data_IF_508165293493
#
_entry.id   IF_508165293493
#
_cell.length_a   1.000
_cell.length_b   1.000
_cell.length_c   1.000
_cell.angle_alpha   90.00
_cell.angle_beta   90.00
_cell.angle_gamma   90.00
#
_symmetry.space_group_name_H-M   'P 1'
#
loop_
_entity.id
_entity.type
_entity.pdbx_description
1 polymer ?
#
# COMPACT_ATOMS: atom_id res chain seq x y z
N UNK A 1 -0.09 -10.65 -3.19
CA UNK A 1 -0.97 -9.72 -3.09
C UNK A 1 0.17 -8.44 -2.13
N UNK A 2 0.06 -7.96 -2.20
CA UNK A 2 1.05 -6.69 -1.57
C UNK A 2 0.00 -6.25 -0.25
N UNK A 3 0.55 -5.88 1.14
CA UNK A 3 -0.20 -5.32 2.26
C UNK A 3 0.64 -4.27 2.51
N UNK A 4 -0.20 -2.83 2.50
CA UNK A 4 0.86 -1.96 2.85
C UNK A 4 -0.36 -1.29 4.40
N UNK A 5 0.66 -1.11 5.47
CA UNK A 5 0.32 -0.37 6.63
C UNK A 5 0.95 0.92 6.59
N UNK A 6 -0.29 1.87 6.93
CA UNK A 6 0.04 3.58 6.78
C UNK A 6 0.01 3.80 8.11
N UNK A 7 0.85 4.02 8.71
CA UNK A 7 1.42 4.23 10.41
C UNK A 7 1.26 6.15 10.33
N UNK A 8 0.75 6.46 11.08
CA UNK A 8 0.70 8.04 11.26
C UNK A 8 0.17 8.24 12.63
N UNK A 9 1.03 9.27 13.14
CA UNK A 9 1.01 10.10 14.19
C UNK A 9 -0.05 11.66 13.82
N UNK A 10 -0.09 11.96 12.68
CA UNK A 10 -1.01 12.78 12.11
C UNK A 10 -2.40 12.43 11.84
N UNK A 11 -3.29 12.85 12.77
CA UNK A 11 -4.70 12.74 12.19
C UNK A 11 -4.64 13.02 10.90
N UNK A 12 -5.10 11.85 10.01
CA UNK A 12 -5.88 11.99 9.10
C UNK A 12 -7.03 11.93 8.62
N UNK A 13 -7.80 13.15 7.94
CA UNK A 13 -9.10 12.73 7.76
C UNK A 13 -9.55 11.50 6.67
N UNK A 14 -10.96 11.27 6.26
CA UNK A 14 -11.20 10.27 5.49
C UNK A 14 -11.31 10.60 3.88
N UNK A 15 -11.06 11.85 3.70
CA UNK A 15 -10.56 12.26 2.31
C UNK A 15 -9.54 11.79 1.84
N UNK A 16 -8.55 12.26 2.94
CA UNK A 16 -7.07 12.20 2.85
C UNK A 16 -6.64 10.57 3.07
N UNK A 17 -7.04 9.74 3.98
CA UNK A 17 -6.76 8.07 3.63
C UNK A 17 -7.62 8.09 2.73
N UNK A 18 -9.04 7.95 1.98
CA UNK A 18 -9.06 7.58 0.84
C UNK A 18 -7.76 8.34 -0.31
N UNK A 19 -7.58 9.43 -0.79
CA UNK A 19 -6.18 9.62 -1.41
C UNK A 19 -5.01 8.69 -1.54
N UNK A 20 -4.70 8.73 -0.43
CA UNK A 20 -3.48 8.04 0.12
C UNK A 20 -3.53 6.28 0.01
N UNK A 21 -4.92 5.81 0.07
CA UNK A 21 -4.85 4.19 -0.51
C UNK A 21 -5.25 4.42 -1.68
N UNK A 22 -5.93 5.53 -2.57
CA UNK A 22 -5.82 4.79 -3.75
C UNK A 22 -4.85 5.21 -4.73
N UNK A 23 -4.02 6.35 -4.32
CA UNK A 23 -2.77 6.37 -5.17
C UNK A 23 -1.92 5.28 -5.00
N UNK A 24 -1.80 3.95 -3.64
CA UNK A 24 -1.00 3.61 -3.18
C UNK A 24 -1.45 2.12 -4.21
N UNK A 25 -2.64 2.14 -4.59
CA UNK A 25 -3.12 1.09 -5.16
C UNK A 25 -2.74 1.24 -6.84
N UNK A 26 -3.00 2.25 -7.02
CA UNK A 26 -2.82 2.49 -8.50
C UNK A 26 -1.01 2.95 -8.76
N UNK A 27 -0.27 2.97 -7.74
CA UNK A 27 0.92 2.95 -7.98
C UNK A 27 1.79 1.79 -8.14
N UNK A 28 1.03 0.90 -7.10
CA UNK A 28 1.71 -0.79 -7.03
C UNK A 28 0.91 -1.44 -8.29
N UNK A 29 -0.37 -1.04 -8.58
CA UNK A 29 -0.84 -1.70 -10.13
C UNK A 29 -0.15 -1.33 -11.33
N UNK A 30 0.02 -0.37 -11.58
CA UNK A 30 1.13 0.73 -12.51
C UNK A 30 2.57 -0.30 -12.54
N UNK A 31 3.08 -0.27 -11.67
CA UNK A 31 4.65 -1.09 -11.50
C UNK A 31 4.40 -2.50 -11.77
N UNK A 32 3.73 -2.83 -11.09
CA UNK A 32 4.00 -4.37 -11.12
C UNK A 32 2.59 -5.16 -12.13
N UNK A 33 1.86 -4.49 -12.61
CA UNK A 33 0.58 -5.05 -13.13
C UNK A 33 -0.10 -6.15 -12.40
N UNK A 34 -0.18 -5.93 -11.13
CA UNK A 34 -1.09 -6.36 -10.13
C UNK A 34 -2.70 -5.94 -9.86
N UNK A 35 -4.05 -6.68 -10.52
CA UNK A 35 -4.79 -6.35 -10.20
C UNK A 35 -5.55 -5.44 -9.05
N UNK A 36 -6.11 -4.49 -8.86
CA UNK A 36 -6.35 -3.72 -8.00
C UNK A 36 -7.12 -4.28 -6.79
N UNK A 37 -7.89 -5.26 -7.16
CA UNK A 37 -8.86 -6.45 -5.85
C UNK A 37 -7.35 -6.54 -4.85
N UNK A 38 -6.10 -6.96 -5.53
CA UNK A 38 -4.91 -7.83 -4.50
C UNK A 38 -4.45 -6.58 -3.79
N UNK A 39 -4.54 -5.13 -3.90
CA UNK A 39 -3.59 -4.51 -2.94
C UNK A 39 -4.78 -4.06 -1.89
N UNK A 40 -4.21 -4.30 -0.77
CA UNK A 40 -4.62 -4.04 0.51
C UNK A 40 -3.88 -2.61 1.25
N UNK A 41 -4.64 -1.74 1.90
CA UNK A 41 -4.11 -0.63 2.42
C UNK A 41 -5.00 -0.63 4.08
N UNK A 42 -4.23 -0.70 4.69
CA UNK A 42 -4.46 -0.44 6.26
C UNK A 42 -3.87 0.73 6.35
N UNK A 43 -4.96 1.51 7.39
CA UNK A 43 -4.40 3.14 8.43
C UNK A 43 -4.23 2.59 9.83
N UNK A 44 -3.07 2.95 10.77
CA UNK A 44 -3.15 2.49 12.22
C UNK A 44 -2.51 4.22 12.24
N UNK A 45 -3.29 4.77 14.01
CA UNK A 45 -2.81 6.03 14.06
C UNK A 45 -2.51 5.29 15.21
N UNK A 46 -1.15 6.21 15.02
CA UNK A 46 -0.17 5.95 16.53
C UNK A 46 -1.00 7.40 17.68
N UNK A 47 -1.13 7.15 18.76
CA UNK A 47 -1.79 8.67 19.33
C UNK A 47 -0.19 8.96 19.45
N UNK A 48 -0.06 10.48 20.11
CA UNK A 48 1.35 11.41 19.52
C UNK A 48 1.57 11.15 21.77
N UNK A 49 0.91 10.49 22.06
CA UNK A 49 0.97 10.60 23.94
C UNK A 49 1.84 9.23 24.45
N UNK A 50 1.66 7.97 23.31
CA UNK A 50 2.22 6.70 23.93
C UNK A 50 3.77 6.58 24.44
N UNK A 51 4.62 7.21 23.50
CA UNK A 51 5.89 7.01 23.61
C UNK A 51 6.40 6.06 22.86
N UNK A 52 5.45 5.43 21.72
CA UNK A 52 5.30 3.86 21.18
C UNK A 52 6.56 4.16 20.15
N UNK A 53 7.31 5.11 19.69
CA UNK A 53 8.01 5.31 18.52
C UNK A 53 9.57 6.11 19.26
N UNK A 54 10.36 5.78 19.15
CA UNK A 54 11.91 5.46 18.99
C UNK A 54 12.82 5.61 18.43
N UNK A 55 13.55 6.87 18.24
CA UNK A 55 14.95 6.82 17.01
C UNK A 55 15.97 7.54 17.69
N UNK A 56 17.38 6.80 17.83
CA UNK A 56 18.59 6.71 18.32
C UNK A 56 18.28 6.20 19.99
N UNK A 57 17.09 5.99 20.08
CA UNK A 57 16.71 5.67 21.70
C UNK A 57 15.99 6.62 22.79
N UNK A 58 15.21 7.44 21.34
CA UNK A 58 15.22 9.08 22.55
C UNK A 58 13.59 8.46 21.49
N UNK A 59 12.78 9.08 22.15
CA UNK A 59 11.19 9.26 22.02
C UNK A 59 11.06 10.34 20.74
N UNK A 60 9.90 9.74 19.71
CA UNK A 60 9.75 10.19 18.84
C UNK A 60 8.45 10.48 18.54
N UNK A 61 7.62 11.09 19.56
CA UNK A 61 6.34 11.22 19.50
C UNK A 61 5.19 12.18 18.37
N UNK A 62 6.27 12.69 17.68
CA UNK A 62 5.32 13.86 16.88
C UNK A 62 5.75 13.06 15.68
N UNK A 63 6.25 12.63 15.24
CA UNK A 63 6.95 11.65 13.76
C UNK A 63 7.05 10.92 13.62
N UNK A 64 6.06 10.16 13.54
CA UNK A 64 6.17 8.35 13.14
C UNK A 64 5.51 8.26 11.48
N UNK A 65 4.94 9.05 10.70
CA UNK A 65 3.99 8.92 9.72
C UNK A 65 5.29 8.02 8.73
N UNK A 66 4.86 6.62 8.73
CA UNK A 66 5.48 5.63 7.33
C UNK A 66 4.70 4.85 6.96
N UNK A 67 4.79 4.37 5.76
CA UNK A 67 4.53 3.30 4.92
C UNK A 67 5.26 2.24 4.96
N UNK A 68 4.49 1.16 5.43
CA UNK A 68 5.48 -0.04 5.07
C UNK A 68 4.60 -0.90 4.11
N UNK A 69 5.19 -2.01 3.60
CA UNK A 69 4.44 -2.61 2.28
C UNK A 69 5.02 -4.11 2.44
N UNK A 70 4.17 -4.64 2.60
CA UNK A 70 4.99 -6.35 2.51
C UNK A 70 4.60 -6.58 1.01
N UNK A 71 5.42 -7.01 0.45
CA UNK A 71 4.97 -7.15 -0.81
C UNK A 71 5.64 -8.28 -1.56
N UNK A 72 5.46 -9.24 -2.50
CA UNK A 72 6.30 -10.07 -2.79
C UNK A 72 7.20 -9.76 -4.19
N UNK A 73 8.60 -10.82 -3.98
CA UNK A 73 9.52 -10.90 -4.28
C UNK A 73 9.15 -11.56 -5.84
N UNK A 74 10.01 -11.14 -6.57
CA UNK A 74 10.42 -12.14 -8.18
C UNK A 74 11.97 -11.38 -8.86
N UNK A 75 12.21 -11.98 -9.89
CA UNK A 75 13.25 -11.94 -10.50
C UNK A 75 13.19 -10.67 -11.53
N UNK A 76 11.73 -9.96 -11.95
CA UNK A 76 11.38 -9.18 -12.36
C UNK A 76 11.06 -8.10 -12.02
N UNK A 77 11.31 -7.94 -10.48
CA UNK A 77 11.35 -6.60 -9.54
C UNK A 77 12.57 -6.31 -8.77
N UNK A 78 13.07 -5.89 -9.31
CA UNK A 78 14.20 -4.87 -9.12
C UNK A 78 14.47 -4.17 -7.52
N UNK A 79 15.39 -4.23 -6.89
CA UNK A 79 15.55 -2.97 -5.82
C UNK A 79 15.50 -1.50 -6.57
N UNK A 80 15.66 -0.87 -7.95
CA UNK A 80 15.34 0.08 -8.47
C UNK A 80 13.66 0.37 -8.62
N UNK A 81 13.23 -0.75 -9.06
CA UNK A 81 11.56 -1.19 -9.29
C UNK A 81 10.49 -0.25 -8.25
N UNK A 82 11.36 -0.97 -6.77
CA UNK A 82 10.57 -0.45 -5.53
C UNK A 82 11.63 0.97 -4.48
N UNK A 83 12.85 1.33 -5.21
CA UNK A 83 12.93 2.40 -5.21
C UNK A 83 12.27 3.30 -5.57
N UNK A 84 11.80 3.39 -6.71
CA UNK A 84 10.85 4.25 -7.78
C UNK A 84 9.97 4.41 -7.16
N UNK A 85 8.83 3.13 -7.03
CA UNK A 85 7.76 2.87 -6.34
C UNK A 85 7.46 3.84 -5.07
N UNK A 86 8.71 3.97 -3.96
CA UNK A 86 8.81 4.46 -2.29
C UNK A 86 8.55 6.07 -2.94
N UNK A 87 9.44 6.24 -3.82
CA UNK A 87 9.55 8.05 -4.20
C UNK A 87 8.23 8.39 -4.71
N UNK A 88 7.93 8.17 -5.32
CA UNK A 88 6.31 8.04 -6.65
C UNK A 88 5.13 8.20 -4.65
N UNK A 89 5.16 6.99 -3.49
CA UNK A 89 4.46 6.80 -2.41
C UNK A 89 4.67 7.78 -1.64
N UNK A 90 6.15 8.45 -1.48
CA UNK A 90 5.97 9.60 -0.57
C UNK A 90 5.46 10.78 -1.52
N UNK A 91 5.53 10.94 -2.66
CA UNK A 91 5.15 12.02 -3.41
C UNK A 91 3.13 12.11 -3.18
N UNK A 92 2.92 11.05 -3.20
CA UNK A 92 1.88 11.21 -3.22
C UNK A 92 1.28 11.32 -2.00
N UNK A 93 2.20 10.58 -0.57
CA UNK A 93 1.46 10.84 0.97
C UNK A 93 1.41 13.10 0.72
N UNK A 94 2.83 13.56 0.10
CA UNK A 94 2.93 15.19 0.73
C UNK A 94 1.31 15.84 -0.53
N UNK A 95 0.76 15.17 -1.47
CA UNK A 95 0.14 15.35 -2.35
C UNK A 95 -1.30 15.26 -1.61
N UNK A 96 -1.81 14.11 -1.14
CA UNK A 96 -2.79 13.92 -0.22
C UNK A 96 -2.74 14.76 1.36
N UNK A 97 -1.86 15.63 1.75
CA UNK A 97 -2.41 16.68 2.58
C UNK A 97 -1.86 18.02 2.22
N UNK A 98 -1.63 18.16 0.60
CA UNK A 98 -1.93 19.68 0.27
C UNK A 98 -0.58 20.31 0.36
N UNK A 99 0.50 19.22 -0.06
CA UNK A 99 1.87 19.72 0.60
C UNK A 99 2.80 19.59 -0.58
N UNK A 100 3.86 20.65 -0.61
CA UNK A 100 5.13 20.25 -1.50
C UNK A 100 6.06 19.25 -0.79
N UNK A 101 6.32 18.20 -1.42
CA UNK A 101 8.04 17.04 -0.88
C UNK A 101 8.57 18.15 -0.47
N UNK A 102 9.46 18.24 0.55
CA UNK A 102 10.81 18.41 0.91
C UNK A 102 11.75 18.29 -0.28
N UNK A 103 12.86 19.30 -0.77
CA UNK A 103 13.80 19.32 -1.70
C UNK A 103 14.74 19.04 -0.63
N UNK A 104 15.78 18.57 -1.07
CA UNK A 104 17.09 18.35 -0.56
C UNK A 104 17.75 19.66 0.30
N UNK A 105 17.17 20.84 -0.13
CA UNK A 105 17.75 22.40 0.62
C UNK A 105 16.55 23.50 1.00
N UNK A 106 15.17 22.43 1.33
CA UNK A 106 14.90 23.36 1.97
C UNK A 106 14.14 23.15 3.67
N UNK A 107 14.48 23.56 4.50
CA UNK A 107 14.31 23.28 5.92
C UNK A 107 12.73 23.15 6.47
N UNK A 108 12.25 21.84 6.51
CA UNK A 108 10.48 21.94 6.96
C UNK A 108 10.66 23.09 8.08
N UNK A 109 9.24 23.81 8.00
CA UNK A 109 8.53 24.57 8.61
C UNK A 109 8.40 23.79 9.56
N UNK A 110 8.66 24.17 11.23
CA UNK A 110 8.05 23.16 12.56
C UNK A 110 6.93 23.09 12.35
N UNK A 111 5.68 23.75 12.06
CA UNK A 111 4.28 23.49 11.65
C UNK A 111 3.87 22.22 10.52
N UNK A 112 4.74 21.69 9.81
CA UNK A 112 4.58 20.80 8.87
C UNK A 112 5.41 19.61 9.47
N UNK A 113 6.14 19.68 10.64
CA UNK A 113 7.15 18.66 10.94
C UNK A 113 6.35 17.04 11.39
N UNK A 114 4.88 17.58 12.23
CA UNK A 114 4.01 16.46 12.43
C UNK A 114 3.38 15.81 10.74
N UNK A 115 3.58 16.22 10.19
CA UNK A 115 3.16 15.73 8.42
C UNK A 115 3.57 14.92 8.04
N UNK A 116 5.28 15.02 8.16
CA UNK A 116 6.37 14.65 7.48
C UNK A 116 6.75 12.90 7.55
N UNK A 117 6.49 12.33 6.17
CA UNK A 117 6.67 10.98 6.45
C UNK A 117 7.80 10.77 6.31
N UNK A 118 8.50 9.68 7.49
CA UNK A 118 9.42 9.24 8.42
C UNK A 118 10.58 8.32 7.25
N UNK A 119 9.59 7.29 6.44
CA UNK A 119 10.00 6.32 5.49
C UNK A 119 8.96 6.05 4.94
N UNK A 120 9.06 5.35 3.47
CA UNK A 120 8.57 4.25 3.30
C UNK A 120 9.61 2.88 2.81
N UNK A 121 9.29 1.93 3.58
CA UNK A 121 10.16 0.58 3.63
C UNK A 121 8.99 -0.38 2.70
N UNK A 122 10.03 -1.76 1.95
CA UNK A 122 9.30 -2.78 1.55
C UNK A 122 9.85 -3.98 2.24
N UNK A 123 9.32 -4.72 2.45
CA UNK A 123 8.87 -6.51 3.30
C UNK A 123 8.91 -7.48 2.67
N UNK A 124 9.97 -7.89 1.96
CA UNK A 124 10.07 -9.41 1.07
C UNK A 124 8.54 -10.24 2.06
N UNK A 125 7.49 -10.47 1.52
CA UNK A 125 6.05 -11.60 1.78
C UNK A 125 6.89 -13.06 1.38
N UNK A 126 7.13 -14.14 1.78
CA UNK A 126 7.28 -15.15 2.00
C UNK A 126 6.54 -16.02 0.89
N UNK A 127 5.02 -15.99 1.68
CA UNK A 127 4.02 -16.67 1.29
C UNK A 127 2.53 -15.62 1.82
N UNK A 128 1.78 -16.35 0.88
CA UNK A 128 0.37 -15.58 1.27
C UNK A 128 -1.03 -16.86 0.85
N UNK A 129 -2.16 -16.66 1.60
CA UNK A 129 -3.28 -17.30 1.24
C UNK A 129 -4.54 -16.46 1.43
N UNK A 130 -5.36 -16.38 0.48
CA UNK A 130 -6.39 -15.36 0.79
C UNK A 130 -7.64 -15.56 0.28
N UNK A 131 -9.04 -15.76 0.47
CA UNK A 131 -9.79 -15.96 0.45
C UNK A 131 -10.30 -17.64 -0.30
N UNK A 132 -9.24 -18.05 1.00
CA UNK A 132 -9.28 -19.74 0.76
C UNK A 132 -8.35 -20.21 -0.41
N UNK A 133 -7.85 -19.32 -0.84
CA UNK A 133 -6.73 -19.53 -2.38
C UNK A 133 -5.28 -19.93 -1.64
N UNK A 134 -4.32 -20.54 -2.55
CA UNK A 134 -2.92 -20.39 -2.37
C UNK A 134 -2.62 -19.09 -3.22
N UNK A 135 -1.88 -18.17 -2.86
CA UNK A 135 -1.64 -16.71 -4.13
C UNK A 135 -0.65 -17.16 -4.65
N UNK A 136 0.20 -17.38 -6.39
CA UNK A 136 1.23 -17.78 -6.83
C UNK A 136 2.18 -16.82 -6.94
N UNK A 137 2.97 -17.29 -7.45
CA UNK A 137 4.47 -16.17 -7.01
C UNK A 137 4.15 -14.97 -8.58
N UNK A 138 5.00 -14.00 -8.01
CA UNK A 138 5.38 -13.05 -8.72
C UNK A 138 5.03 -13.01 -9.86
N UNK A 139 4.14 -12.83 -10.96
CA UNK A 139 4.10 -13.08 -12.29
C UNK A 139 3.84 -14.36 -13.05
N UNK A 140 2.75 -15.00 -11.90
CA UNK A 140 1.82 -16.02 -12.19
C UNK A 140 0.58 -15.95 -12.26
N UNK A 141 0.25 -14.42 -12.28
CA UNK A 141 -1.37 -14.22 -11.58
C UNK A 141 -2.01 -14.72 -13.12
N UNK A 142 -1.84 -14.30 -14.06
CA UNK A 142 -2.53 -14.68 -15.34
C UNK A 142 -2.89 -16.01 -15.16
N UNK A 143 -2.07 -17.05 -15.16
CA UNK A 143 -2.56 -18.32 -15.39
C UNK A 143 -3.65 -19.08 -14.42
N UNK A 144 -2.95 -18.23 -12.81
CA UNK A 144 -3.46 -18.29 -11.96
C UNK A 144 -4.72 -18.37 -11.99
N UNK A 145 -5.17 -16.82 -12.14
CA UNK A 145 -6.05 -16.82 -12.16
C UNK A 145 -7.28 -16.85 -12.97
N UNK A 146 -6.80 -17.71 -14.42
CA UNK A 146 -7.32 -18.51 -15.33
C UNK A 146 -7.99 -19.81 -14.44
N UNK A 147 -6.94 -20.28 -13.44
CA UNK A 147 -7.35 -21.85 -12.61
C UNK A 147 -8.36 -21.37 -11.58
N UNK A 148 -8.58 -20.25 -10.80
CA UNK A 148 -8.73 -19.76 -9.91
C UNK A 148 -10.26 -19.54 -10.49
N UNK A 149 -10.62 -19.15 -11.73
CA UNK A 149 -11.96 -18.46 -11.77
C UNK A 149 -13.26 -19.17 -11.66
N UNK A 150 -13.58 -20.41 -11.68
CA UNK A 150 -14.37 -21.10 -11.12
C UNK A 150 -15.07 -20.90 -9.98
N UNK A 151 -13.86 -21.17 -9.25
CA UNK A 151 -14.21 -20.95 -7.59
C UNK A 151 -14.48 -19.40 -7.61
N UNK A 152 -13.79 -18.70 -7.92
CA UNK A 152 -14.33 -17.04 -7.24
C UNK A 152 -15.26 -16.81 -8.01
N UNK A 153 -15.73 -17.43 -9.40
CA UNK A 153 -17.43 -17.20 -9.15
C UNK A 153 -18.41 -17.59 -8.48
N UNK A 154 -17.76 -19.18 -8.29
CA UNK A 154 -18.88 -19.81 -6.95
C UNK A 154 -18.97 -18.76 -5.99
N UNK A 155 -18.28 -18.42 -5.51
CA UNK A 155 -18.08 -17.56 -4.39
C UNK A 155 -19.09 -16.14 -4.66
N UNK A 156 -18.80 -15.27 -5.24
CA UNK A 156 -19.14 -14.20 -5.91
C UNK A 156 -20.89 -14.34 -6.27
N UNK A 157 -21.25 -15.89 -6.70
CA UNK A 157 -22.74 -15.93 -6.87
C UNK A 157 -23.16 -16.82 -5.32
N UNK A 158 -22.49 -16.45 -4.29
CA UNK A 158 -22.76 -16.87 -3.34
C UNK A 158 -23.32 -15.44 -2.42
N UNK A 159 -23.06 -14.56 -2.78
CA UNK A 159 -22.87 -12.65 -2.22
C UNK A 159 -21.71 -12.51 -1.68
N UNK A 160 -20.79 -13.54 -1.80
CA UNK A 160 -19.32 -12.79 -0.78
C UNK A 160 -18.85 -11.36 -1.58
N UNK A 161 -18.87 -10.57 -1.03
CA UNK A 161 -18.35 -9.09 -1.97
C UNK A 161 -17.32 -9.05 -2.46
N UNK A 162 -16.56 -9.36 -1.78
CA UNK A 162 -15.40 -8.94 -2.02
C UNK A 162 -14.66 -10.29 -3.27
N UNK A 163 -15.17 -11.58 -3.80
CA UNK A 163 -15.41 -11.77 -5.12
C UNK A 163 -16.04 -11.15 -5.87
N UNK A 164 -17.13 -10.49 -5.84
CA UNK A 164 -18.23 -10.18 -6.71
C UNK A 164 -17.12 -8.85 -7.22
N UNK A 165 -16.20 -8.25 -6.07
CA UNK A 165 -15.33 -7.61 -6.91
C UNK A 165 -14.41 -7.33 -7.66
N UNK A 166 -14.07 -9.09 -7.55
CA UNK A 166 -13.03 -9.43 -8.31
C UNK A 166 -13.34 -10.08 -9.36
N UNK A 167 -14.00 -10.52 -9.62
CA UNK A 167 -14.98 -11.16 -10.96
C UNK A 167 -15.32 -9.60 -11.56
N UNK A 168 -15.90 -8.57 -11.14
CA UNK A 168 -16.01 -7.55 -12.26
C UNK A 168 -14.76 -6.80 -12.47
N UNK A 169 -13.59 -7.26 -12.10
CA UNK A 169 -12.20 -6.00 -12.36
C UNK A 169 -11.87 -7.11 -13.58
N UNK A 170 -11.80 -8.50 -13.42
CA UNK A 170 -11.75 -9.68 -14.34
C UNK A 170 -12.12 -9.50 -15.64
N UNK A 171 -13.53 -9.46 -15.45
CA UNK A 171 -14.19 -9.40 -16.62
C UNK A 171 -13.97 -7.59 -17.47
N UNK A 172 -13.40 -6.53 -16.71
CA UNK A 172 -13.22 -5.60 -17.33
C UNK A 172 -12.07 -4.88 -18.26
N UNK A 173 -11.48 -5.81 -17.61
CA UNK A 173 -9.89 -6.03 -18.69
C UNK A 173 -10.33 -6.83 -19.80
N UNK A 174 -11.15 -7.68 -20.28
CA UNK A 174 -11.33 -8.54 -21.33
C UNK A 174 -11.82 -7.49 -22.35
N UNK A 175 -12.56 -6.63 -22.19
CA UNK A 175 -13.36 -5.94 -23.19
C UNK A 175 -12.03 -4.50 -23.78
#
# INVERSE_FOLDING_TARGET
MPFYQVYHSYSLNAHQRQNIASAITDLHCQAFQTPAFFVHVSFIEEGTKSQTYFMAGKAHDATSNRIIGTVRMSAARSKADFDELGAKMEAAWYKALDLTPPTEKESWDSADESKRLLMVTFVPMITIREGGMAIPEAGQEESWLKEQLPYIESMANKGIEDFAGLVSEVKGKRG
#
